data_IF_302283451147
#
_entry.id   IF_302283451147
#
_cell.length_a   1.000
_cell.length_b   1.000
_cell.length_c   1.000
_cell.angle_alpha   90.00
_cell.angle_beta   90.00
_cell.angle_gamma   90.00
#
_symmetry.space_group_name_H-M   'P 1'
#
loop_
_entity.id
_entity.type
_entity.pdbx_description
1 polymer ?
#
# COMPACT_ATOMS: atom_id res chain seq x y z
N UNK A 1 6.49 -14.55 32.74
CA UNK A 1 5.62 -13.59 31.65
C UNK A 1 4.83 -12.49 32.47
N UNK A 2 4.30 -13.18 33.85
CA UNK A 2 3.69 -11.61 34.52
C UNK A 2 4.50 -10.54 34.80
N UNK A 3 5.39 -10.70 35.32
CA UNK A 3 6.61 -9.72 35.92
C UNK A 3 7.18 -9.10 34.73
N UNK A 4 6.84 -9.37 33.44
CA UNK A 4 7.12 -8.26 32.61
C UNK A 4 5.98 -7.21 32.25
N UNK A 5 5.17 -7.46 32.56
CA UNK A 5 3.96 -6.65 32.16
C UNK A 5 3.67 -5.79 33.42
N UNK A 6 4.17 -6.06 34.69
CA UNK A 6 4.01 -4.96 35.41
C UNK A 6 5.52 -3.75 35.09
N UNK A 7 6.42 -3.94 34.93
CA UNK A 7 7.91 -3.45 34.94
C UNK A 7 7.29 -2.25 33.87
N UNK A 8 6.42 -2.92 32.77
CA UNK A 8 6.30 -1.68 31.51
C UNK A 8 4.81 -1.05 31.82
N UNK A 9 3.76 -0.93 32.52
CA UNK A 9 3.61 -0.53 33.58
C UNK A 9 3.74 0.73 34.32
N UNK A 10 4.49 0.41 35.15
CA UNK A 10 5.25 1.30 36.20
C UNK A 10 6.44 2.18 35.54
N UNK A 11 6.76 2.14 34.67
CA UNK A 11 8.02 3.11 33.77
C UNK A 11 6.98 4.19 33.05
N UNK A 12 5.45 4.03 33.01
CA UNK A 12 4.62 5.22 32.42
C UNK A 12 4.05 6.24 33.23
N UNK A 13 5.21 6.60 34.30
CA UNK A 13 4.89 7.70 35.14
C UNK A 13 4.95 9.16 34.51
N UNK A 14 4.86 10.19 34.07
CA UNK A 14 5.36 11.21 33.60
C UNK A 14 5.80 12.17 34.37
N UNK A 15 7.12 12.27 34.88
CA UNK A 15 8.09 13.21 35.56
C UNK A 15 7.30 14.68 34.77
N UNK A 16 6.59 15.61 35.58
CA UNK A 16 6.52 16.53 35.08
C UNK A 16 6.74 17.40 35.13
N UNK A 17 8.00 17.93 34.14
CA UNK A 17 9.27 18.89 34.50
C UNK A 17 8.39 19.81 34.17
N UNK A 18 8.14 20.95 35.32
CA UNK A 18 7.33 22.34 35.12
C UNK A 18 8.25 23.57 34.67
N UNK A 19 8.42 24.08 33.03
CA UNK A 19 8.73 25.62 33.19
C UNK A 19 7.36 26.56 32.68
N UNK A 20 7.10 26.78 33.17
CA UNK A 20 5.86 28.19 32.86
C UNK A 20 5.80 28.68 31.82
N UNK A 21 5.01 28.32 31.05
CA UNK A 21 4.65 28.89 29.98
C UNK A 21 3.17 29.26 29.32
N UNK A 22 2.64 31.06 29.24
CA UNK A 22 1.95 31.96 28.90
C UNK A 22 0.88 31.44 28.64
N UNK A 23 -0.40 32.05 29.38
CA UNK A 23 -1.86 31.77 29.76
C UNK A 23 -2.67 30.71 28.86
N UNK A 24 -1.69 31.25 27.26
CA UNK A 24 -2.90 29.81 26.12
C UNK A 24 -2.26 28.53 25.89
N UNK A 25 -1.08 28.07 26.83
CA UNK A 25 -0.98 26.65 27.28
C UNK A 25 -1.71 26.28 27.97
N UNK A 26 -2.19 26.67 28.99
CA UNK A 26 -3.18 26.47 30.35
C UNK A 26 -4.81 25.48 29.87
N UNK A 27 -4.99 26.60 28.06
CA UNK A 27 -6.20 26.22 28.22
C UNK A 27 -6.03 25.03 26.76
N UNK A 28 -4.67 25.26 26.09
CA UNK A 28 -4.52 23.75 25.09
C UNK A 28 -4.56 22.14 26.37
N UNK A 29 -3.35 22.69 27.58
CA UNK A 29 -2.92 21.33 28.56
C UNK A 29 -4.18 20.79 28.98
N UNK A 30 -5.28 21.82 29.26
CA UNK A 30 -6.46 21.03 29.40
C UNK A 30 -7.57 20.77 28.49
N UNK A 31 -7.72 21.13 27.59
CA UNK A 31 -7.75 20.32 25.90
C UNK A 31 -7.47 18.96 25.59
N UNK A 32 -5.81 18.95 26.01
CA UNK A 32 -5.47 17.38 26.13
C UNK A 32 -5.64 16.84 27.36
N UNK A 33 -5.73 17.37 28.28
CA UNK A 33 -6.05 16.05 29.43
C UNK A 33 -7.44 15.62 29.60
N UNK A 34 -8.48 16.46 28.51
CA UNK A 34 -9.69 16.25 28.86
C UNK A 34 -9.75 14.78 27.46
N UNK A 35 -8.76 15.23 26.26
CA UNK A 35 -8.54 14.21 25.37
C UNK A 35 -8.18 13.04 25.90
N UNK A 36 -7.01 12.87 26.64
CA UNK A 36 -5.94 11.85 27.12
C UNK A 36 -7.08 11.28 28.29
N UNK A 37 -7.99 11.14 28.94
CA UNK A 37 -9.02 11.16 29.56
C UNK A 37 -10.32 10.43 28.91
N UNK A 38 -10.55 10.75 27.75
CA UNK A 38 -11.59 9.73 27.39
C UNK A 38 -10.38 8.43 26.36
N UNK A 39 -9.53 8.73 25.68
CA UNK A 39 -8.29 7.61 24.98
C UNK A 39 -8.37 6.76 26.18
N UNK A 40 -7.72 7.07 27.51
CA UNK A 40 -7.20 6.37 28.91
C UNK A 40 -9.28 5.37 29.12
N UNK A 41 -10.31 5.66 28.97
CA UNK A 41 -11.11 5.20 29.19
C UNK A 41 -11.58 4.14 27.89
N UNK A 42 -10.88 4.14 27.08
CA UNK A 42 -11.07 3.34 25.94
C UNK A 42 -10.55 1.88 26.41
N UNK A 43 -11.41 0.73 26.21
CA UNK A 43 -11.51 -0.86 26.60
C UNK A 43 -10.55 -1.17 25.66
N UNK A 44 -9.76 -2.07 26.41
CA UNK A 44 -8.51 -2.50 25.29
C UNK A 44 -9.13 -3.88 25.59
N UNK A 45 -8.62 -4.75 23.98
CA UNK A 45 -8.63 -6.46 23.52
C UNK A 45 -7.41 -6.70 23.98
N UNK A 46 -7.27 -8.08 24.34
CA UNK A 46 -5.73 -8.69 24.53
C UNK A 46 -4.72 -8.55 22.93
N UNK A 47 -4.04 -8.39 22.80
CA UNK A 47 -3.02 -8.18 21.95
C UNK A 47 -2.67 -9.87 21.59
N UNK A 48 -3.03 -10.80 22.15
CA UNK A 48 -3.05 -12.21 21.59
C UNK A 48 -4.44 -12.53 20.87
N UNK A 49 -5.37 -11.78 21.66
CA UNK A 49 -7.02 -12.01 20.66
C UNK A 49 -6.80 -11.33 19.15
N UNK A 50 -6.23 -9.96 19.50
CA UNK A 50 -6.16 -9.48 18.34
C UNK A 50 -5.18 -10.17 16.83
N UNK A 51 -4.38 -10.22 17.83
CA UNK A 51 -3.24 -11.18 16.46
C UNK A 51 -3.83 -12.32 16.08
N UNK A 52 -5.03 -13.10 16.93
CA UNK A 52 -5.76 -14.28 16.45
C UNK A 52 -6.96 -13.81 15.48
N UNK A 53 -7.66 -12.92 15.61
CA UNK A 53 -8.48 -12.41 14.53
C UNK A 53 -7.92 -11.86 13.13
N UNK A 54 -6.63 -11.15 13.74
CA UNK A 54 -6.59 -10.82 12.07
C UNK A 54 -5.74 -12.08 11.07
N UNK A 55 -5.25 -13.06 12.15
CA UNK A 55 -4.57 -14.09 11.34
C UNK A 55 -5.76 -15.11 10.91
N UNK A 56 -7.12 -15.00 11.43
CA UNK A 56 -8.11 -15.71 10.94
C UNK A 56 -8.95 -14.98 9.79
N UNK A 57 -8.48 -13.67 9.93
CA UNK A 57 -9.17 -12.82 8.62
C UNK A 57 -8.29 -12.86 7.22
N UNK A 58 -7.01 -13.22 7.35
CA UNK A 58 -6.18 -13.02 6.87
C UNK A 58 -6.22 -14.58 5.97
N UNK A 59 -6.58 -15.98 6.89
CA UNK A 59 -6.07 -17.14 6.29
C UNK A 59 -7.73 -17.08 5.80
N UNK A 60 -9.05 -16.58 6.06
CA UNK A 60 -10.32 -17.09 5.28
C UNK A 60 -10.20 -16.10 4.32
N UNK A 61 -9.65 -14.62 3.67
CA UNK A 61 -9.48 -14.39 2.68
C UNK A 61 -7.98 -14.42 1.62
N UNK A 62 -7.28 -15.51 2.22
CA UNK A 62 -6.23 -15.52 1.22
C UNK A 62 -6.23 -16.13 0.17
N UNK A 63 -7.25 -17.29 0.18
CA UNK A 63 -7.76 -17.69 -1.29
C UNK A 63 -7.98 -16.92 -2.56
N UNK A 64 -9.48 -16.01 -1.89
CA UNK A 64 -9.20 -14.57 -2.89
C UNK A 64 -8.79 -13.58 -3.13
N UNK A 65 -7.32 -13.79 -2.81
CA UNK A 65 -6.15 -12.79 -2.70
C UNK A 65 -5.59 -13.19 -3.72
N UNK A 66 -5.46 -12.59 -5.27
CA UNK A 66 -5.09 -12.54 -6.60
C UNK A 66 -3.64 -12.88 -6.71
N UNK A 67 -3.16 -11.94 -5.84
CA UNK A 67 -1.85 -11.56 -5.03
C UNK A 67 -1.19 -12.51 -4.60
N UNK A 68 -1.68 -13.12 -4.04
CA UNK A 68 -1.46 -14.61 -2.73
C UNK A 68 -1.25 -15.74 -3.16
N UNK A 69 -2.33 -15.97 -4.10
CA UNK A 69 -2.53 -17.30 -4.59
C UNK A 69 -2.05 -17.11 -5.76
N UNK A 70 -2.05 -16.26 -6.72
CA UNK A 70 -1.82 -15.98 -8.20
C UNK A 70 -3.17 -16.22 -9.23
N UNK A 71 -3.49 -15.17 -10.00
CA UNK A 71 -4.68 -15.19 -10.97
C UNK A 71 -4.16 -15.84 -12.04
N UNK A 72 -4.80 -16.86 -13.38
CA UNK A 72 -4.92 -17.37 -14.48
C UNK A 72 -4.38 -16.41 -15.37
N UNK A 73 -3.55 -15.92 -16.19
CA UNK A 73 -3.66 -14.91 -17.52
C UNK A 73 -4.46 -14.21 -18.11
N UNK A 74 -5.44 -15.25 -18.24
CA UNK A 74 -6.87 -14.66 -18.75
C UNK A 74 -8.06 -13.83 -18.24
N UNK A 75 -7.91 -14.12 -16.51
CA UNK A 75 -8.17 -13.32 -16.02
C UNK A 75 -7.65 -11.77 -15.34
N UNK A 76 -6.25 -11.95 -15.34
CA UNK A 76 -5.64 -10.58 -15.61
C UNK A 76 -5.76 -9.27 -16.39
N UNK A 77 -6.54 -8.81 -15.25
CA UNK A 77 -6.56 -7.80 -16.72
C UNK A 77 -5.52 -6.42 -16.49
N UNK A 78 -4.49 -6.50 -16.20
CA UNK A 78 -3.56 -6.14 -16.56
C UNK A 78 -2.60 -6.93 -17.43
N UNK A 79 -2.60 -8.26 -18.01
CA UNK A 79 -2.27 -8.82 -19.22
C UNK A 79 -2.05 -8.20 -20.57
N UNK A 80 -0.59 -8.43 -20.81
CA UNK A 80 -1.06 -7.73 -22.81
C UNK A 80 -1.67 -8.53 -23.70
N UNK A 81 -2.75 -7.97 -24.18
CA UNK A 81 -3.87 -8.54 -25.31
C UNK A 81 -2.80 -9.02 -26.49
N UNK A 82 -2.60 -10.21 -26.92
CA UNK A 82 -2.13 -10.64 -27.83
C UNK A 82 -2.25 -9.67 -28.98
N UNK A 83 -1.60 -8.95 -29.58
CA UNK A 83 -1.39 -8.37 -30.60
C UNK A 83 -2.06 -9.03 -31.71
N UNK A 84 -3.66 -7.87 -32.60
CA UNK A 84 -3.88 -9.44 -33.46
C UNK A 84 -2.92 -10.16 -34.82
N UNK A 85 -2.17 -11.04 -34.82
CA UNK A 85 -1.39 -11.00 -35.87
C UNK A 85 -1.56 -10.84 -37.06
N UNK A 86 -2.93 -10.73 -37.38
CA UNK A 86 -3.25 -9.86 -38.78
C UNK A 86 -2.48 -8.77 -39.25
N UNK A 87 -2.90 -7.52 -37.74
CA UNK A 87 -2.65 -6.67 -38.06
C UNK A 87 -1.00 -6.49 -38.25
N UNK A 88 -0.10 -7.25 -36.99
CA UNK A 88 1.49 -7.19 -37.10
C UNK A 88 1.82 -7.90 -38.29
N UNK A 89 1.05 -8.58 -39.36
CA UNK A 89 1.68 -9.71 -40.68
C UNK A 89 1.62 -8.05 -41.83
N UNK A 90 0.36 -7.49 -41.51
CA UNK A 90 0.20 -6.34 -43.04
C UNK A 90 1.09 -5.14 -42.01
N UNK A 91 1.32 -4.79 -41.26
CA UNK A 91 2.20 -3.90 -41.06
C UNK A 91 3.32 -3.72 -41.38
N UNK A 92 3.98 -5.31 -40.80
CA UNK A 92 5.27 -5.72 -41.44
C UNK A 92 5.50 -5.79 -42.94
N UNK A 93 4.36 -5.83 -43.41
CA UNK A 93 4.71 -6.66 -44.99
C UNK A 93 4.50 -4.87 -45.63
N UNK A 94 3.72 -4.04 -44.99
CA UNK A 94 3.66 -2.79 -45.54
C UNK A 94 5.22 -1.80 -45.08
N UNK A 95 5.75 -1.78 -44.33
CA UNK A 95 7.14 -1.53 -43.93
C UNK A 95 8.04 -1.83 -45.16
N UNK A 96 8.08 -3.60 -44.93
CA UNK A 96 9.19 -3.65 -45.69
C UNK A 96 8.46 -3.24 -46.90
N UNK A 97 7.54 -3.36 -47.94
CA UNK A 97 7.20 -2.63 -48.69
C UNK A 97 7.45 -1.20 -49.24
N UNK A 98 7.62 -0.13 -48.16
CA UNK A 98 8.19 1.33 -47.86
C UNK A 98 9.28 1.35 -48.31
N UNK A 99 10.23 0.75 -47.40
CA UNK A 99 11.85 0.68 -47.38
C UNK A 99 12.09 0.45 -48.80
N UNK A 100 11.55 -0.63 -49.63
CA UNK A 100 11.67 -0.86 -51.11
C UNK A 100 11.66 -0.29 -52.39
N UNK A 101 10.45 0.78 -52.38
CA UNK A 101 10.55 1.92 -52.44
C UNK A 101 10.90 2.95 -52.74
N UNK A 102 11.59 3.60 -51.40
CA UNK A 102 12.65 4.27 -51.38
C UNK A 102 13.84 4.06 -52.03
N UNK A 103 14.52 2.39 -52.22
CA UNK A 103 16.01 2.68 -52.87
C UNK A 103 15.71 2.14 -54.18
N UNK A 104 14.77 2.58 -54.88
CA UNK A 104 14.54 2.55 -56.37
C UNK A 104 14.78 3.99 -56.77
N UNK A 105 14.48 4.98 -56.08
CA UNK A 105 15.17 6.55 -56.58
C UNK A 105 16.36 6.77 -56.76
N UNK A 106 17.01 5.99 -57.41
CA UNK A 106 18.63 6.45 -58.04
C UNK A 106 18.65 8.09 -58.08
N UNK A 107 19.49 8.90 -57.79
CA UNK A 107 19.60 10.54 -58.18
C UNK A 107 20.05 10.31 -59.36
N UNK A 108 19.12 11.09 -60.66
CA UNK A 108 19.41 10.98 -61.71
C UNK A 108 20.02 12.84 -61.06
N UNK A 109 20.77 13.16 -61.57
CA UNK A 109 21.94 14.14 -62.28
C UNK A 109 23.32 14.22 -61.96
N UNK A 110 24.20 15.04 -62.97
CA UNK A 110 23.42 16.35 -63.35
C UNK A 110 23.04 15.66 -64.93
#
# INVERSE_FOLDING_TARGET
>A
MLFSVVLHYSAVLPRMSSKAHSSNNIAHARRTVQQLRIEASIERIKVSKASADLMNYCSEHARNDPLLMGIPASENPFKDKKHCTILYHSTRIFSKTAVRNEQKKAPLMP
#
